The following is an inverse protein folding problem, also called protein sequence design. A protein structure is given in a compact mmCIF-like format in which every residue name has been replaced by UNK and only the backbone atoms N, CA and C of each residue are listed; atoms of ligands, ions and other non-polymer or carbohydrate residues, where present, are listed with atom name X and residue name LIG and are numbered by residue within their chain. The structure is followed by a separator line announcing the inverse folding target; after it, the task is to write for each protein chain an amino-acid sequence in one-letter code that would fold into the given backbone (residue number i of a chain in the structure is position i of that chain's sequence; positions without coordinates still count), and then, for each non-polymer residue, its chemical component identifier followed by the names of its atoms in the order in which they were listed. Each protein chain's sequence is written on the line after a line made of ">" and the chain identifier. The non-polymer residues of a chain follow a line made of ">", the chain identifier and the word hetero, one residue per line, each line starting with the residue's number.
data_IF_582469309751
#
_entry.id   IF_582469309751
#
_cell.length_a   1.000
_cell.length_b   1.000
_cell.length_c   1.000
_cell.angle_alpha   90.00
_cell.angle_beta   90.00
_cell.angle_gamma   90.00
#
_symmetry.space_group_name_H-M   'P 1'
#
loop_
_entity.id
_entity.type
_entity.pdbx_description
1 polymer ?
#
# COMPACT_ATOMS: atom_id res chain seq x y z
N UNK A 1 0.63 -22.36 -29.28
CA UNK A 1 1.86 -22.44 -28.10
C UNK A 1 2.57 -21.26 -27.73
N UNK A 2 3.15 -20.53 -28.21
CA UNK A 2 4.05 -19.19 -27.78
C UNK A 2 3.69 -18.39 -26.90
N UNK A 3 2.49 -18.32 -26.89
CA UNK A 3 1.90 -17.18 -25.70
C UNK A 3 1.30 -17.68 -24.15
N UNK A 4 1.35 -19.18 -23.99
CA UNK A 4 0.87 -20.03 -22.57
C UNK A 4 2.18 -19.59 -21.86
N UNK A 5 3.38 -19.62 -22.15
CA UNK A 5 4.95 -19.79 -21.52
C UNK A 5 4.98 -18.22 -20.85
N UNK A 6 5.00 -16.98 -21.65
CA UNK A 6 4.69 -16.28 -20.53
C UNK A 6 3.43 -15.29 -19.70
N UNK A 7 2.87 -15.79 -20.08
CA UNK A 7 1.92 -15.97 -18.66
C UNK A 7 1.76 -17.11 -17.77
N UNK A 8 2.47 -18.03 -18.27
CA UNK A 8 2.46 -19.01 -16.87
C UNK A 8 3.74 -18.28 -16.24
N UNK A 9 4.76 -17.91 -16.74
CA UNK A 9 5.95 -17.46 -16.03
C UNK A 9 5.57 -16.32 -15.42
N UNK A 10 4.94 -15.17 -15.43
CA UNK A 10 3.98 -14.35 -14.76
C UNK A 10 2.87 -14.60 -14.05
N UNK A 11 2.25 -15.73 -14.12
CA UNK A 11 1.50 -16.04 -12.92
C UNK A 11 2.50 -16.74 -11.57
N UNK A 12 3.41 -17.44 -12.56
CA UNK A 12 3.98 -18.17 -11.30
C UNK A 12 4.86 -16.80 -10.64
N UNK A 13 5.52 -15.80 -11.47
CA UNK A 13 5.79 -14.66 -10.48
C UNK A 13 5.05 -14.06 -9.43
N UNK A 14 3.58 -13.56 -9.63
CA UNK A 14 2.63 -13.31 -8.99
C UNK A 14 2.36 -13.87 -7.59
N UNK A 15 2.49 -15.43 -8.14
CA UNK A 15 2.16 -16.85 -6.94
C UNK A 15 3.60 -16.35 -6.17
N UNK A 16 4.87 -16.33 -6.70
CA UNK A 16 5.91 -16.15 -5.56
C UNK A 16 6.00 -14.96 -4.67
N UNK A 17 5.64 -13.67 -5.16
CA UNK A 17 5.67 -12.22 -4.16
C UNK A 17 4.39 -12.32 -3.59
N UNK A 18 2.86 -13.30 -4.13
CA UNK A 18 2.03 -13.44 -2.55
C UNK A 18 2.57 -14.52 -1.75
N UNK A 19 3.14 -15.09 -2.28
CA UNK A 19 3.25 -16.27 -0.78
C UNK A 19 4.32 -15.67 -0.08
N UNK A 20 5.36 -14.99 -0.60
CA UNK A 20 6.04 -14.20 0.05
C UNK A 20 6.14 -12.75 1.16
N UNK A 21 5.14 -12.35 0.63
CA UNK A 21 4.43 -11.32 1.14
C UNK A 21 3.25 -10.97 1.72
N UNK A 22 2.28 -12.09 1.42
CA UNK A 22 0.82 -12.18 2.09
C UNK A 22 0.96 -12.63 3.58
N UNK A 23 1.83 -13.68 3.92
CA UNK A 23 2.16 -13.28 5.83
C UNK A 23 2.30 -11.79 6.34
N UNK A 24 2.93 -11.10 5.57
CA UNK A 24 3.05 -9.62 5.91
C UNK A 24 1.78 -9.36 6.87
N UNK A 25 0.37 -9.33 6.18
CA UNK A 25 -0.59 -9.10 6.52
C UNK A 25 -1.26 -9.42 7.81
N UNK A 26 -0.60 -10.10 8.26
CA UNK A 26 -1.14 -10.75 9.91
C UNK A 26 -0.50 -10.23 10.97
N UNK A 27 0.67 -8.92 11.02
CA UNK A 27 1.82 -8.05 11.48
C UNK A 27 0.65 -6.59 11.69
N UNK A 28 0.69 -6.20 13.23
CA UNK A 28 0.05 -4.69 12.92
C UNK A 28 1.34 -3.75 12.51
N UNK A 29 0.97 -2.61 12.16
CA UNK A 29 1.76 -1.41 11.92
C UNK A 29 3.11 -1.91 12.48
N UNK A 30 3.79 -1.16 12.11
CA UNK A 30 5.35 -1.91 12.52
C UNK A 30 6.09 -0.19 12.10
N UNK A 31 7.01 0.50 13.19
CA UNK A 31 8.09 1.52 12.74
C UNK A 31 7.35 2.75 12.63
N UNK A 32 7.59 3.18 11.21
CA UNK A 32 7.23 4.72 10.49
C UNK A 32 5.66 4.17 10.05
N UNK A 33 5.17 3.01 9.90
CA UNK A 33 3.90 2.99 9.23
C UNK A 33 3.04 3.74 9.97
N UNK A 34 3.16 3.84 11.55
CA UNK A 34 2.21 4.47 12.45
C UNK A 34 1.96 6.17 12.00
N UNK A 35 3.65 6.78 11.88
CA UNK A 35 3.57 8.20 11.29
C UNK A 35 3.19 8.37 9.97
N UNK A 36 3.24 7.23 8.95
CA UNK A 36 2.29 7.37 7.81
C UNK A 36 1.05 7.54 7.56
N UNK A 37 0.15 6.65 8.09
CA UNK A 37 -0.88 6.31 8.52
C UNK A 37 -1.52 7.43 9.35
N UNK A 38 -1.22 8.05 10.06
CA UNK A 38 -1.52 9.11 11.26
C UNK A 38 -1.92 10.54 10.16
N UNK A 39 -0.34 10.54 9.24
CA UNK A 39 -0.43 11.81 8.07
C UNK A 39 -1.81 11.60 6.82
N UNK A 40 -1.64 10.10 6.87
CA UNK A 40 -2.90 10.28 5.68
C UNK A 40 -4.38 10.12 6.30
N UNK A 41 -4.16 9.91 7.57
CA UNK A 41 -5.64 10.14 8.42
C UNK A 41 -6.13 11.27 8.51
N UNK A 42 -5.08 12.77 8.77
CA UNK A 42 -4.89 14.07 9.32
C UNK A 42 -5.37 14.46 8.07
N UNK A 43 -4.64 14.52 6.30
CA UNK A 43 -5.01 14.80 5.05
C UNK A 43 -6.39 14.67 4.88
N UNK A 44 -6.86 13.12 5.14
CA UNK A 44 -8.91 13.73 5.07
C UNK A 44 -9.50 14.49 5.78
N UNK A 45 -8.73 15.31 6.83
CA UNK A 45 -9.84 16.02 7.06
C UNK A 45 -9.27 17.84 6.85
N UNK A 46 -7.58 17.75 6.73
CA UNK A 46 -6.63 18.94 6.14
C UNK A 46 -6.71 18.36 4.58
N UNK A 47 -7.45 18.52 3.60
CA UNK A 47 -7.16 17.93 2.41
C UNK A 47 -5.20 18.11 1.61
N UNK A 48 -5.69 20.13 2.51
CA UNK A 48 -4.11 20.70 1.76
C UNK A 48 -3.12 19.72 2.13
N UNK A 49 -3.20 18.89 3.11
CA UNK A 49 -1.87 17.86 3.45
C UNK A 49 -1.57 16.71 2.50
N UNK A 50 -2.70 16.65 1.97
CA UNK A 50 -2.61 15.19 0.47
C UNK A 50 -1.18 15.80 -0.18
N UNK A 51 -1.26 17.24 -0.62
CA UNK A 51 -0.16 18.16 -1.34
C UNK A 51 1.38 18.09 -0.66
N UNK A 52 1.28 18.08 0.29
CA UNK A 52 2.42 17.70 1.65
C UNK A 52 3.76 17.36 1.45
N UNK A 53 3.50 16.14 0.52
CA UNK A 53 4.75 15.85 0.36
C UNK A 53 5.39 15.86 -1.47
N UNK A 54 4.63 16.93 -1.70
CA UNK A 54 4.97 17.73 -3.37
C UNK A 54 6.31 17.78 -3.66
N UNK A 55 6.77 18.52 -2.29
CA UNK A 55 7.88 19.10 -2.13
C UNK A 55 9.24 18.60 -1.26
N UNK A 56 9.17 17.89 -0.13
CA UNK A 56 9.56 16.77 0.81
C UNK A 56 9.89 15.82 0.21
N UNK A 57 9.40 14.66 -0.24
CA UNK A 57 9.93 13.33 -0.89
C UNK A 57 9.90 13.20 -2.65
N UNK A 58 8.82 13.83 -3.18
CA UNK A 58 7.98 13.68 -4.52
C UNK A 58 7.67 12.30 -4.25
N UNK A 59 6.58 12.23 -3.67
CA UNK A 59 5.69 10.64 -3.11
C UNK A 59 4.16 10.93 -2.82
N UNK A 60 3.59 12.18 -3.97
CA UNK A 60 2.17 12.75 -3.20
C UNK A 60 1.56 11.50 -3.36
N UNK A 61 1.64 10.51 -4.21
CA UNK A 61 0.76 9.17 -4.08
C UNK A 61 0.94 8.21 -3.18
N UNK A 62 1.61 8.07 -2.21
CA UNK A 62 2.31 7.58 -1.16
C UNK A 62 1.14 8.33 -0.12
N UNK A 63 0.67 9.59 0.13
CA UNK A 63 -0.50 9.80 1.18
C UNK A 63 -1.44 9.70 0.24
N UNK A 64 -1.72 9.51 -0.70
CA UNK A 64 -3.57 9.63 -1.60
C UNK A 64 -3.73 7.84 -1.25
N UNK A 65 -2.86 6.78 -1.95
CA UNK A 65 -3.09 5.58 -1.45
C UNK A 65 -3.40 4.94 -0.21
N UNK A 66 -2.54 5.71 0.91
CA UNK A 66 -2.67 5.72 2.23
C UNK A 66 -4.28 6.47 2.83
N UNK A 67 -4.60 7.29 2.62
CA UNK A 67 -5.80 8.10 2.87
C UNK A 67 -7.00 7.55 2.04
N UNK A 68 -6.82 6.41 1.33
CA UNK A 68 -8.23 5.58 0.32
C UNK A 68 -8.15 4.37 1.21
N UNK A 69 -6.63 3.99 1.53
CA UNK A 69 -6.62 3.00 2.45
C UNK A 69 -7.40 3.27 4.04
N UNK A 70 -7.35 4.44 4.36
CA UNK A 70 -7.89 4.88 5.81
C UNK A 70 -9.15 4.84 5.61
N UNK A 71 -9.39 5.20 3.90
CA UNK A 71 -11.39 5.25 3.93
C UNK A 71 -11.97 3.61 3.86
N UNK A 72 -11.23 2.67 3.24
CA UNK A 72 -11.52 1.11 3.02
C UNK A 72 -11.79 0.64 4.07
N UNK A 73 -10.29 0.54 4.74
CA UNK A 73 -10.03 -0.86 5.74
C UNK A 73 -9.93 0.33 7.33
N UNK A 74 -10.69 1.54 7.86
CA UNK A 74 -10.44 2.08 8.72
C UNK A 74 -9.16 2.22 9.46
N UNK A 75 -9.29 1.56 10.65
CA UNK A 75 -7.73 1.30 11.11
C UNK A 75 -6.85 -0.14 10.92
N UNK A 76 -7.59 -0.80 10.20
CA UNK A 76 -7.00 -2.26 10.38
C UNK A 76 -6.00 -2.78 9.36
N UNK A 77 -5.24 -2.83 10.05
CA UNK A 77 -3.50 -2.87 9.69
C UNK A 77 -3.26 -4.03 8.51
N UNK A 78 -4.24 -4.95 8.48
CA UNK A 78 -4.39 -6.03 7.28
C UNK A 78 -4.68 -5.73 6.32
N UNK A 79 -5.61 -4.69 6.29
CA UNK A 79 -6.08 -3.47 5.06
C UNK A 79 -4.55 -3.68 4.67
N UNK A 80 -4.26 -2.36 5.40
CA UNK A 80 -3.27 -1.32 4.74
C UNK A 80 -2.08 -2.14 4.27
N UNK A 81 -1.93 -3.15 4.68
CA UNK A 81 -0.48 -3.88 4.42
C UNK A 81 -1.22 -4.65 3.27
N UNK A 82 -2.68 -5.19 3.20
CA UNK A 82 -2.65 -5.96 1.83
C UNK A 82 -3.07 -5.13 0.31
N UNK A 83 -3.19 -3.72 0.72
CA UNK A 83 -2.99 -2.39 -0.13
C UNK A 83 -1.82 -2.25 -0.61
N UNK A 84 -0.45 -2.65 0.23
CA UNK A 84 0.93 -2.38 0.15
C UNK A 84 1.19 -3.60 -0.79
N UNK A 85 1.11 -4.89 -0.45
CA UNK A 85 0.82 -6.11 -1.42
C UNK A 85 0.22 -6.19 -2.61
N UNK A 86 -0.62 -5.46 -3.00
CA UNK A 86 -0.80 -5.41 -4.13
C UNK A 86 -0.06 -3.98 -5.29
N UNK A 87 0.13 -2.96 -4.46
CA UNK A 87 0.82 -1.85 -5.24
C UNK A 87 2.48 -1.82 -5.44
N UNK A 88 3.04 -2.80 -4.49
CA UNK A 88 4.27 -2.84 -4.89
C UNK A 88 4.72 -3.86 -5.74
#
# INVERSE_FOLDING_TARGET
>A
MRRTAPLLAIALLVAAALALYLPATRLELIGDDYQWVQHAHRAMYEPLLLLADLDTFYRPASTWTLALDRALWGFDAAGYHLTNVLLH
#
